data_IF_523649869326
#
_entry.id   IF_523649869326
#
_cell.length_a   1.000
_cell.length_b   1.000
_cell.length_c   1.000
_cell.angle_alpha   90.00
_cell.angle_beta   90.00
_cell.angle_gamma   90.00
#
_symmetry.space_group_name_H-M   'P 1'
#
loop_
_entity.id
_entity.type
_entity.pdbx_description
1 polymer ?
#
# COMPACT_ATOMS: atom_id res chain seq x y z
N UNK A 1 -2.62 3.36 10.41
CA UNK A 1 -1.99 3.80 9.10
C UNK A 1 -1.78 5.36 9.06
N UNK A 2 -3.04 6.00 8.71
CA UNK A 2 -3.01 7.39 8.67
C UNK A 2 -2.43 8.40 9.55
N UNK A 3 -2.29 7.76 10.77
CA UNK A 3 -1.45 8.43 11.39
C UNK A 3 -0.12 8.08 11.95
N UNK A 4 0.40 6.95 11.39
CA UNK A 4 1.82 6.76 11.35
C UNK A 4 2.19 7.12 9.74
N UNK A 5 2.13 6.61 8.97
CA UNK A 5 2.68 7.29 7.73
C UNK A 5 2.96 8.50 7.41
N UNK A 6 1.94 9.32 7.44
CA UNK A 6 2.67 10.68 7.36
C UNK A 6 4.06 11.25 7.75
N UNK A 7 4.02 10.90 8.84
CA UNK A 7 5.69 11.21 9.41
C UNK A 7 6.36 10.51 8.07
N UNK A 8 6.67 9.42 8.07
CA UNK A 8 7.34 8.87 6.83
C UNK A 8 7.26 9.49 5.57
N UNK A 9 6.28 9.48 5.15
CA UNK A 9 6.32 10.31 3.99
C UNK A 9 6.36 11.59 3.72
N UNK A 10 6.91 12.47 5.26
CA UNK A 10 7.40 13.81 5.30
C UNK A 10 8.93 13.39 5.45
N UNK A 11 9.46 11.90 5.73
CA UNK A 11 11.00 11.38 5.83
C UNK A 11 11.35 11.09 4.64
N UNK A 12 10.69 10.43 3.58
CA UNK A 12 11.16 9.82 3.00
C UNK A 12 11.56 10.44 1.51
N UNK A 13 11.20 11.49 0.97
CA UNK A 13 12.12 12.20 0.22
C UNK A 13 13.26 12.81 0.84
N UNK A 14 13.47 13.23 1.83
CA UNK A 14 15.02 13.39 2.35
C UNK A 14 15.73 12.21 2.40
N UNK A 15 15.34 10.85 2.68
CA UNK A 15 15.96 9.81 3.00
C UNK A 15 16.55 9.41 1.78
N UNK A 16 15.69 8.90 0.63
CA UNK A 16 15.95 9.23 -0.83
C UNK A 16 16.94 9.40 -1.58
N UNK A 17 17.12 11.14 -1.53
CA UNK A 17 18.12 11.72 -2.22
C UNK A 17 18.98 11.54 -1.12
N UNK A 18 18.93 11.54 -0.32
CA UNK A 18 20.41 11.47 1.25
C UNK A 18 21.15 10.03 0.42
N UNK A 19 20.37 8.67 0.27
CA UNK A 19 21.03 7.39 -0.08
C UNK A 19 21.38 7.75 -1.50
N UNK A 20 20.70 8.68 -2.64
CA UNK A 20 21.12 8.43 -4.09
C UNK A 20 22.39 9.22 -3.96
N UNK A 21 22.06 10.65 -3.49
CA UNK A 21 23.06 12.08 -3.86
C UNK A 21 23.66 12.53 -3.01
N UNK A 22 23.90 11.75 -1.49
CA UNK A 22 24.44 12.37 -0.51
C UNK A 22 23.75 13.83 0.23
N UNK A 23 24.19 14.10 1.36
CA UNK A 23 23.61 14.77 2.53
C UNK A 23 23.89 16.10 2.01
N UNK A 24 24.64 16.00 1.33
CA UNK A 24 25.24 18.15 0.56
C UNK A 24 24.18 17.94 0.02
N UNK A 25 23.93 17.08 -1.40
CA UNK A 25 23.17 17.39 -2.42
C UNK A 25 21.36 17.56 -1.74
N UNK A 26 21.31 16.60 -1.09
CA UNK A 26 20.60 16.59 -0.35
C UNK A 26 19.87 18.18 0.39
N UNK A 27 20.47 18.88 1.04
CA UNK A 27 20.38 19.89 1.83
C UNK A 27 20.86 21.22 0.34
N UNK A 28 21.04 20.92 -0.84
CA UNK A 28 20.88 21.92 -1.98
C UNK A 28 19.54 22.03 -2.34
N UNK A 29 18.80 21.16 -2.35
CA UNK A 29 17.17 20.70 -2.49
C UNK A 29 16.30 20.50 -1.62
N UNK A 30 16.75 20.79 -0.58
CA UNK A 30 15.96 20.35 1.05
C UNK A 30 14.50 21.17 0.90
N UNK A 31 13.99 22.81 0.37
CA UNK A 31 12.83 23.13 0.26
C UNK A 31 11.56 22.23 -0.91
N UNK A 32 12.33 21.83 -1.88
CA UNK A 32 11.49 21.15 -2.52
C UNK A 32 11.51 19.88 -1.99
N UNK A 33 12.02 18.82 -1.32
CA UNK A 33 11.93 17.71 -0.80
C UNK A 33 10.86 18.03 0.83
N UNK A 34 11.07 19.01 1.58
CA UNK A 34 10.03 19.90 2.37
C UNK A 34 8.89 19.92 1.82
N UNK A 35 8.94 20.81 0.61
CA UNK A 35 7.08 20.75 0.17
C UNK A 35 6.50 19.55 -0.26
N UNK A 36 7.50 18.79 -0.98
CA UNK A 36 6.82 17.45 -1.73
C UNK A 36 6.48 16.41 -0.56
N UNK A 37 7.28 16.11 0.75
CA UNK A 37 6.76 15.24 1.70
C UNK A 37 5.52 16.45 2.42
N UNK A 38 5.59 17.55 2.94
CA UNK A 38 4.51 17.58 4.11
C UNK A 38 3.18 17.93 3.14
N UNK A 39 3.78 18.35 1.61
CA UNK A 39 2.20 18.50 0.48
C UNK A 39 1.16 17.23 0.21
N UNK A 40 2.11 16.08 0.66
CA UNK A 40 1.83 14.72 0.40
C UNK A 40 1.09 14.61 1.85
N UNK A 41 2.17 14.75 3.12
CA UNK A 41 2.07 14.11 4.75
C UNK A 41 0.77 14.79 5.07
N UNK A 42 0.27 16.27 4.50
CA UNK A 42 -0.88 16.77 5.23
C UNK A 42 -2.21 16.19 5.04
N UNK A 43 -2.63 16.36 3.57
CA UNK A 43 -3.67 16.36 3.16
C UNK A 43 -3.84 14.65 3.34
N UNK A 44 -2.81 13.99 3.53
CA UNK A 44 -2.83 12.22 3.78
C UNK A 44 -3.01 12.44 5.09
N UNK A 45 -2.93 12.93 6.35
CA UNK A 45 -3.10 13.07 7.36
C UNK A 45 -4.54 13.50 7.71
N UNK A 46 -5.14 14.66 7.18
CA UNK A 46 -5.84 14.78 7.07
C UNK A 46 -7.17 14.61 6.26
N UNK A 47 -7.01 13.60 5.24
CA UNK A 47 -8.08 12.60 4.89
C UNK A 47 -8.26 11.95 5.68
N UNK A 48 -7.27 10.75 5.88
CA UNK A 48 -7.45 9.50 6.50
C UNK A 48 -8.06 10.03 7.93
N UNK A 49 -7.79 10.66 8.59
CA UNK A 49 -8.20 11.27 9.72
C UNK A 49 -9.68 11.99 9.96
N UNK A 50 -10.04 12.50 8.94
CA UNK A 50 -11.50 13.15 8.69
C UNK A 50 -12.89 12.74 7.67
N UNK A 51 -11.86 11.80 6.56
CA UNK A 51 -13.06 11.54 5.46
C UNK A 51 -13.21 10.37 5.19
N UNK A 52 -12.23 9.65 5.54
CA UNK A 52 -12.12 8.33 5.68
C UNK A 52 -11.20 7.61 4.23
N UNK A 53 -10.73 5.89 4.21
CA UNK A 53 -9.51 5.38 4.21
C UNK A 53 -9.72 5.80 2.55
N UNK A 54 -10.53 5.54 1.95
CA UNK A 54 -10.85 5.52 0.28
C UNK A 54 -10.05 5.98 -0.62
N UNK A 55 -9.35 7.46 -0.03
CA UNK A 55 -8.84 8.55 -1.30
C UNK A 55 -7.56 9.41 -1.01
N UNK A 56 -7.09 9.31 0.10
CA UNK A 56 -6.06 9.31 0.99
C UNK A 56 -5.11 9.66 0.10
N UNK A 57 -3.93 8.66 -0.68
CA UNK A 57 -2.94 8.82 -1.49
C UNK A 57 -2.92 9.63 -2.46
N UNK A 58 -4.54 9.59 -3.37
CA UNK A 58 -4.48 10.42 -4.48
C UNK A 58 -4.63 11.84 -4.48
N UNK A 59 -5.36 12.13 -3.39
CA UNK A 59 -5.33 14.05 -2.66
C UNK A 59 -4.04 14.47 -2.63
N UNK A 60 -3.56 13.56 -1.63
CA UNK A 60 -2.29 13.58 -1.11
C UNK A 60 -1.26 13.65 -2.43
N UNK A 61 -0.83 12.50 -3.09
CA UNK A 61 -0.57 12.89 -4.90
C UNK A 61 -0.02 14.05 -5.61
N UNK A 62 -1.68 14.57 -5.50
CA UNK A 62 -2.39 15.83 -6.42
C UNK A 62 -1.53 17.23 -5.84
N UNK A 63 -1.69 17.24 -4.71
CA UNK A 63 -1.91 17.96 -3.49
C UNK A 63 0.14 18.51 -3.55
N UNK A 64 0.67 16.91 -3.38
CA UNK A 64 2.37 17.20 -3.66
C UNK A 64 2.98 17.81 -4.82
N UNK A 65 2.23 17.24 -6.31
CA UNK A 65 2.69 17.57 -7.57
C UNK A 65 1.88 19.52 -7.47
N UNK A 66 1.56 19.73 -7.15
CA UNK A 66 1.05 21.10 -7.41
C UNK A 66 1.80 22.15 -6.47
N UNK A 67 1.87 21.65 -4.93
CA UNK A 67 2.67 22.39 -4.80
C UNK A 67 4.24 22.38 -5.16
N UNK A 68 4.34 21.06 -5.82
CA UNK A 68 6.06 21.00 -6.40
C UNK A 68 6.09 21.57 -7.43
N UNK A 69 4.99 21.60 -8.04
CA UNK A 69 5.20 22.58 -9.53
C UNK A 69 5.33 24.29 -9.10
N UNK A 70 4.13 24.79 -8.01
CA UNK A 70 4.40 25.87 -7.80
C UNK A 70 5.52 26.43 -7.18
N UNK A 71 6.03 25.68 -6.48
CA UNK A 71 6.98 26.44 -5.45
C UNK A 71 8.51 26.08 -6.67
N UNK A 72 8.37 25.03 -7.45
CA UNK A 72 9.20 25.61 -9.08
C UNK A 72 9.34 26.28 -10.30
N UNK A 73 7.96 26.94 -9.58
CA UNK A 73 7.84 28.69 -10.65
C UNK A 73 8.39 29.78 -9.92
N UNK A 74 8.48 29.73 -8.65
CA UNK A 74 9.28 30.52 -8.02
C UNK A 74 10.64 30.46 -7.15
N UNK A 75 10.92 29.12 -6.76
CA UNK A 75 12.43 28.67 -6.76
C UNK A 75 12.82 27.81 -7.61
N UNK A 76 14.29 27.79 -7.56
CA UNK A 76 14.97 26.62 -8.89
C UNK A 76 16.20 26.40 -7.70
N UNK A 77 16.45 24.91 -8.23
CA UNK A 77 17.81 24.62 -7.19
C UNK A 77 19.26 25.55 -7.99
N UNK A 78 20.28 25.38 -6.75
CA UNK A 78 20.94 26.02 -7.41
C UNK A 78 22.18 25.12 -8.01
N UNK A 79 21.88 25.66 -9.39
CA UNK A 79 23.18 24.39 -10.20
C UNK A 79 22.83 24.83 -11.89
N UNK A 80 23.70 24.33 -12.32
CA UNK A 80 23.47 24.63 -13.99
C UNK A 80 22.28 23.47 -14.77
N UNK A 81 21.17 23.88 -14.52
CA UNK A 81 20.15 22.97 -14.83
C UNK A 81 19.86 23.61 -16.44
N UNK A 82 21.01 23.06 -17.19
CA UNK A 82 20.66 23.15 -18.54
C UNK A 82 19.28 21.93 -18.62
N UNK A 83 18.24 22.48 -18.13
CA UNK A 83 16.63 21.76 -18.59
C UNK A 83 16.67 22.32 -20.05
N UNK A 84 16.82 21.04 -20.83
CA UNK A 84 16.28 21.08 -22.57
C UNK A 84 14.87 20.97 -22.60
N UNK A 85 14.11 22.71 -22.10
CA UNK A 85 13.00 22.68 -21.97
C UNK A 85 12.23 22.49 -23.50
N UNK A 86 12.22 20.75 -23.94
CA UNK A 86 11.86 20.70 -25.60
C UNK A 86 10.29 21.67 -25.21
N UNK A 87 10.19 22.08 -25.91
CA UNK A 87 8.88 23.20 -25.90
C UNK A 87 7.84 22.25 -26.74
N UNK A 88 7.04 21.54 -25.62
CA UNK A 88 6.20 20.30 -25.96
C UNK A 88 4.85 21.80 -25.91
N UNK A 89 4.03 22.26 -26.82
CA UNK A 89 2.72 22.84 -26.68
C UNK A 89 1.69 22.24 -25.81
N UNK A 90 1.23 23.09 -25.01
CA UNK A 90 0.19 22.95 -23.91
C UNK A 90 -0.92 21.79 -24.34
N UNK A 91 -0.59 21.47 -25.95
CA UNK A 91 -1.89 20.28 -25.93
C UNK A 91 -0.88 19.18 -25.86
N UNK A 92 0.22 18.86 -25.97
CA UNK A 92 1.43 17.64 -25.77
C UNK A 92 0.94 17.73 -24.37
N UNK A 93 1.31 18.25 -23.37
CA UNK A 93 1.27 18.38 -21.84
C UNK A 93 -0.35 17.69 -22.00
N UNK A 94 -1.15 18.29 -22.17
CA UNK A 94 -2.83 18.32 -22.06
C UNK A 94 -3.37 16.30 -22.31
N UNK A 95 -2.86 16.32 -23.57
CA UNK A 95 -3.58 14.39 -23.71
C UNK A 95 -2.15 14.14 -22.80
N UNK A 96 -0.97 14.18 -22.42
CA UNK A 96 -0.52 13.12 -21.78
C UNK A 96 -0.68 12.76 -19.98
N UNK A 97 -1.40 14.54 -19.66
CA UNK A 97 -2.40 14.34 -18.26
C UNK A 97 -3.40 13.24 -18.47
N UNK A 98 -4.13 13.64 -19.70
CA UNK A 98 -5.36 13.04 -19.57
C UNK A 98 -5.94 11.32 -19.13
N UNK A 99 -4.73 10.61 -19.46
CA UNK A 99 -5.17 8.87 -18.77
C UNK A 99 -5.00 9.39 -17.16
N UNK A 100 -3.99 9.88 -16.77
CA UNK A 100 -3.98 10.11 -15.25
C UNK A 100 -5.49 11.34 -14.82
N UNK A 101 -5.93 12.13 -15.71
CA UNK A 101 -6.79 12.70 -15.33
C UNK A 101 -8.35 11.68 -14.82
N UNK A 102 -8.89 10.88 -16.02
CA UNK A 102 -9.42 10.09 -16.12
C UNK A 102 -9.75 8.69 -15.27
N UNK A 103 -8.60 8.46 -14.43
CA UNK A 103 -8.28 7.67 -13.76
C UNK A 103 -8.36 8.05 -12.37
N UNK A 104 -7.77 9.41 -12.21
CA UNK A 104 -8.03 9.94 -10.83
C UNK A 104 -9.53 10.03 -10.39
N UNK A 105 -10.11 10.02 -11.59
CA UNK A 105 -11.93 10.44 -11.90
C UNK A 105 -12.64 9.42 -10.98
N UNK A 106 -11.92 8.55 -12.09
CA UNK A 106 -13.08 7.42 -11.61
C UNK A 106 -12.47 6.63 -10.61
N UNK A 107 -11.41 6.58 -10.10
CA UNK A 107 -11.18 6.13 -8.98
C UNK A 107 -11.61 6.62 -7.83
N UNK A 108 -11.88 7.88 -7.77
CA UNK A 108 -12.37 8.83 -7.11
C UNK A 108 -14.20 8.65 -6.88
N UNK A 109 -14.42 8.59 -7.75
CA UNK A 109 -16.21 8.02 -7.78
C UNK A 109 -16.17 6.59 -7.69
N UNK A 110 -15.68 5.43 -7.69
CA UNK A 110 -15.59 4.14 -7.19
C UNK A 110 -15.04 4.46 -5.74
N UNK A 111 -14.51 4.60 -5.29
CA UNK A 111 -14.21 5.20 -3.53
C UNK A 111 -14.76 5.82 -3.22
N UNK A 112 -16.01 6.61 -3.48
CA UNK A 112 -16.92 6.81 -2.51
C UNK A 112 -17.52 5.36 -1.95
N UNK A 113 -18.19 5.99 -0.47
CA UNK A 113 -19.47 5.21 -0.14
C UNK A 113 -20.59 4.22 -0.86
N UNK A 114 -20.91 5.67 -0.88
CA UNK A 114 -22.18 5.57 -2.05
C UNK A 114 -22.46 5.31 -3.16
N UNK A 115 -20.93 5.64 -4.03
CA UNK A 115 -21.01 4.22 -5.51
C UNK A 115 -21.28 3.50 -4.89
N UNK A 116 -19.96 2.89 -3.96
CA UNK A 116 -19.43 1.24 -3.54
C UNK A 116 -20.60 0.70 -3.47
N UNK A 117 -21.52 1.27 -2.24
CA UNK A 117 -23.11 0.60 -2.13
C UNK A 117 -23.63 0.72 -3.09
N UNK A 118 -24.22 1.59 -3.77
CA UNK A 118 -25.15 1.22 -4.99
C UNK A 118 -24.60 0.35 -5.93
N UNK A 119 -23.19 0.18 -6.24
CA UNK A 119 -22.84 -0.82 -7.16
C UNK A 119 -22.80 -2.34 -6.64
N UNK A 120 -22.40 -2.39 -5.37
CA UNK A 120 -22.82 -3.59 -4.30
C UNK A 120 -24.07 -3.88 -4.29
N UNK A 121 -25.10 -2.90 -4.17
CA UNK A 121 -26.46 -3.34 -4.53
C UNK A 121 -26.57 -4.22 -5.74
N UNK A 122 -26.09 -3.88 -6.83
CA UNK A 122 -26.14 -4.85 -7.79
C UNK A 122 -25.69 -5.55 -8.51
N UNK A 123 -24.44 -5.86 -7.61
CA UNK A 123 -23.27 -6.63 -8.24
C UNK A 123 -22.63 -8.05 -7.31
N UNK A 124 -23.23 -7.53 -6.01
CA UNK A 124 -22.25 -7.99 -4.94
C UNK A 124 -22.96 -9.57 -4.97
N UNK A 125 -22.36 -10.63 -5.01
CA UNK A 125 -22.90 -12.45 -4.94
C UNK A 125 -21.81 -12.55 -3.86
N UNK A 126 -22.49 -12.94 -2.59
CA UNK A 126 -22.08 -13.85 -1.40
C UNK A 126 -22.32 -15.25 -1.72
N UNK A 127 -21.22 -15.77 -1.40
CA UNK A 127 -21.58 -17.35 -1.86
C UNK A 127 -20.79 -17.82 -0.37
N UNK A 128 -21.36 -18.22 0.90
CA UNK A 128 -21.13 -18.97 1.79
C UNK A 128 -20.27 -20.43 1.57
N UNK A 129 -19.02 -20.61 1.41
CA UNK A 129 -18.22 -21.61 1.63
C UNK A 129 -18.98 -22.72 1.88
N UNK A 130 -19.40 -24.13 0.96
CA UNK A 130 -19.91 -25.21 1.49
C UNK A 130 -18.88 -25.92 2.60
N UNK A 131 -19.58 -26.09 3.44
CA UNK A 131 -18.91 -27.06 4.42
C UNK A 131 -17.62 -26.66 5.08
N UNK A 132 -17.44 -24.73 4.84
CA UNK A 132 -16.90 -24.30 6.41
C UNK A 132 -17.31 -22.84 6.80
N UNK A 133 -18.43 -22.95 6.45
CA UNK A 133 -19.26 -21.20 6.99
C UNK A 133 -20.34 -21.69 8.55
N UNK A 134 -19.65 -21.03 9.01
CA UNK A 134 -19.48 -21.20 10.51
C UNK A 134 -19.32 -23.05 11.31
N UNK A 135 -18.09 -23.23 10.89
CA UNK A 135 -18.00 -24.57 11.11
C UNK A 135 -16.83 -24.56 12.09
N UNK A 136 -15.60 -23.05 11.92
CA UNK A 136 -14.85 -23.06 12.92
C UNK A 136 -15.41 -22.21 13.93
N UNK A 137 -15.59 -22.76 15.34
CA UNK A 137 -15.58 -21.87 16.42
C UNK A 137 -14.48 -21.35 17.32
N UNK A 138 -14.54 -19.89 16.66
CA UNK A 138 -13.21 -18.98 18.00
C UNK A 138 -13.70 -19.60 19.67
N UNK A 139 -13.14 -20.08 20.18
CA UNK A 139 -12.85 -19.90 21.91
C UNK A 139 -11.93 -19.07 22.46
N UNK A 140 -12.22 -18.75 23.68
CA UNK A 140 -11.32 -18.66 25.27
C UNK A 140 -9.66 -18.77 24.65
N UNK A 141 -8.73 -18.24 24.56
CA UNK A 141 -8.06 -17.16 25.13
C UNK A 141 -8.98 -15.78 23.72
N UNK A 142 -9.19 -16.49 22.48
CA UNK A 142 -8.96 -15.86 21.20
C UNK A 142 -10.24 -14.66 21.13
N UNK A 143 -11.56 -15.43 21.69
CA UNK A 143 -12.57 -14.70 21.78
C UNK A 143 -13.04 -14.54 23.48
N UNK A 144 -13.98 -14.01 23.93
CA UNK A 144 -14.00 -13.99 25.22
C UNK A 144 -15.83 -14.67 25.44
N UNK A 145 -16.05 -14.65 23.95
CA UNK A 145 -17.63 -15.91 23.69
C UNK A 145 -17.05 -16.80 22.73
N UNK A 146 -17.40 -17.96 22.66
CA UNK A 146 -17.80 -18.51 21.73
C UNK A 146 -18.31 -17.84 20.53
N UNK A 147 -17.49 -18.06 19.40
CA UNK A 147 -18.36 -17.39 17.92
C UNK A 147 -18.28 -17.82 16.71
N UNK A 148 -18.95 -18.72 16.16
CA UNK A 148 -18.83 -18.69 14.88
C UNK A 148 -17.95 -17.89 13.92
N UNK A 149 -17.49 -18.22 12.87
CA UNK A 149 -16.16 -17.63 11.86
C UNK A 149 -17.28 -17.90 10.74
N UNK A 150 -17.63 -17.13 10.34
CA UNK A 150 -18.30 -16.57 9.18
C UNK A 150 -16.88 -17.07 8.01
N UNK A 151 -17.12 -17.88 7.08
CA UNK A 151 -16.59 -18.26 6.05
C UNK A 151 -17.56 -17.57 4.78
N UNK A 152 -17.05 -16.62 3.87
CA UNK A 152 -18.06 -16.09 2.89
C UNK A 152 -17.53 -15.57 1.64
N UNK A 153 -17.62 -16.38 0.78
CA UNK A 153 -16.78 -15.51 -0.20
C UNK A 153 -17.45 -14.41 -0.81
N UNK A 154 -17.04 -13.36 -1.20
CA UNK A 154 -17.55 -12.53 -1.37
C UNK A 154 -17.83 -11.38 -2.90
N UNK A 155 -18.26 -11.65 -3.58
CA UNK A 155 -17.67 -11.35 -5.25
C UNK A 155 -18.10 -9.91 -5.62
N UNK A 156 -17.27 -9.37 -5.44
CA UNK A 156 -17.33 -7.84 -5.97
C UNK A 156 -16.99 -7.38 -7.05
N UNK A 157 -16.89 -7.67 -8.16
CA UNK A 157 -16.31 -7.66 -9.41
C UNK A 157 -16.70 -6.09 -9.87
N UNK A 158 -18.28 -5.42 -9.79
CA UNK A 158 -17.87 -4.26 -10.41
C UNK A 158 -18.05 -3.46 -9.43
N UNK A 159 -17.67 -3.26 -7.66
CA UNK A 159 -17.31 -2.73 -6.78
C UNK A 159 -16.01 -2.26 -6.64
N UNK A 160 -15.42 -3.51 -7.15
CA UNK A 160 -14.09 -3.23 -6.96
C UNK A 160 -12.97 -2.13 -7.83
N UNK A 161 -12.24 -1.28 -7.14
CA UNK A 161 -11.67 -0.64 -7.85
C UNK A 161 -10.81 -0.81 -8.81
N UNK A 162 -10.54 -2.19 -9.01
CA UNK A 162 -9.93 -2.43 -10.06
C UNK A 162 -10.61 -2.42 -11.47
N UNK A 163 -12.24 -2.82 -11.52
CA UNK A 163 -13.15 -2.24 -12.40
C UNK A 163 -13.30 -0.84 -12.85
N UNK A 164 -12.84 0.24 -11.62
CA UNK A 164 -12.55 1.52 -11.97
C UNK A 164 -11.47 1.89 -13.27
N UNK A 165 -10.49 1.28 -12.74
CA UNK A 165 -9.13 1.34 -13.44
C UNK A 165 -8.89 0.81 -14.68
N UNK A 166 -10.25 -0.64 -15.15
CA UNK A 166 -9.53 -1.08 -16.16
C UNK A 166 -11.18 -0.28 -16.99
N UNK A 167 -11.89 0.59 -16.66
CA UNK A 167 -12.95 1.06 -17.42
C UNK A 167 -12.23 3.08 -18.00
N UNK A 168 -11.08 3.29 -16.65
CA UNK A 168 -10.48 4.55 -17.14
C UNK A 168 -9.46 3.64 -18.12
N UNK A 169 -8.66 2.86 -18.36
CA UNK A 169 -8.00 2.56 -19.14
C UNK A 169 -8.72 2.66 -20.91
N UNK A 170 -10.00 2.06 -20.90
CA UNK A 170 -10.55 2.09 -21.93
C UNK A 170 -10.91 3.49 -22.53
N UNK A 171 -11.51 4.54 -21.59
CA UNK A 171 -12.28 5.93 -22.02
C UNK A 171 -10.69 6.71 -22.49
N UNK A 172 -9.62 6.64 -21.49
CA UNK A 172 -8.19 7.12 -21.78
C UNK A 172 -7.73 6.47 -23.38
N UNK A 173 -7.86 5.41 -23.38
CA UNK A 173 -7.45 4.87 -25.06
C UNK A 173 -8.51 5.36 -26.13
N UNK A 174 -9.84 5.29 -25.89
CA UNK A 174 -10.33 6.10 -26.96
C UNK A 174 -10.22 7.53 -27.01
N UNK A 175 -10.07 7.83 -26.30
CA UNK A 175 -9.87 9.80 -25.97
C UNK A 175 -8.13 9.96 -26.44
N UNK A 176 -7.53 9.28 -26.24
CA UNK A 176 -6.23 9.17 -26.87
C UNK A 176 -6.19 8.60 -28.67
N UNK A 177 -7.20 8.24 -29.41
CA UNK A 177 -7.81 7.80 -30.43
C UNK A 177 -7.13 6.01 -30.84
N UNK A 178 -6.94 5.56 -29.64
CA UNK A 178 -6.24 3.82 -30.14
C UNK A 178 -7.67 3.49 -30.51
N UNK A 179 -7.55 2.23 -31.56
CA UNK A 179 -8.38 1.22 -31.83
C UNK A 179 -9.01 0.19 -30.51
N UNK A 180 -10.26 0.02 -30.44
CA UNK A 180 -10.06 -1.14 -29.71
C UNK A 180 -9.79 -2.44 -29.93
N UNK A 181 -9.78 -2.88 -30.56
CA UNK A 181 -9.12 -3.80 -31.12
C UNK A 181 -7.34 -4.00 -30.75
N UNK A 182 -6.56 -3.21 -30.96
CA UNK A 182 -5.89 -2.94 -30.10
C UNK A 182 -5.56 -2.80 -29.00
N UNK A 183 -6.36 -2.03 -28.20
CA UNK A 183 -6.65 -2.10 -26.68
C UNK A 183 -7.04 -3.57 -26.15
N UNK A 184 -7.94 -3.83 -26.85
CA UNK A 184 -8.34 -5.46 -26.57
C UNK A 184 -7.21 -6.63 -26.86
N UNK A 185 -6.53 -6.19 -27.77
CA UNK A 185 -5.27 -7.30 -27.58
C UNK A 185 -4.24 -7.69 -26.45
N UNK A 186 -3.77 -5.97 -26.49
CA UNK A 186 -2.83 -5.55 -25.58
C UNK A 186 -2.92 -5.25 -24.01
N UNK A 187 -4.45 -5.69 -23.89
CA UNK A 187 -5.27 -6.42 -22.12
C UNK A 187 -5.08 -7.80 -22.11
N UNK A 188 -5.06 -8.47 -22.92
CA UNK A 188 -5.05 -9.62 -23.10
C UNK A 188 -3.57 -10.23 -23.02
N UNK A 189 -2.76 -9.69 -24.36
CA UNK A 189 -1.34 -9.98 -23.96
C UNK A 189 -0.73 -9.85 -22.11
N UNK A 190 -1.54 -8.53 -21.63
CA UNK A 190 -0.96 -7.96 -20.07
C UNK A 190 -1.47 -9.26 -19.40
N UNK A 191 -3.08 -9.52 -19.35
CA UNK A 191 -3.08 -10.76 -18.71
C UNK A 191 -2.96 -12.00 -18.59
N UNK A 192 -2.23 -12.56 -19.70
CA UNK A 192 -0.93 -13.63 -19.80
C UNK A 192 0.43 -13.41 -19.33
N UNK A 193 0.94 -11.88 -19.46
CA UNK A 193 1.84 -11.64 -18.79
C UNK A 193 2.49 -11.70 -17.07
N UNK A 194 0.71 -10.82 -16.88
CA UNK A 194 0.51 -11.41 -15.15
C UNK A 194 0.30 -12.12 -14.89
N UNK A 195 -0.55 -13.01 -15.05
CA UNK A 195 -0.88 -14.39 -14.90
C UNK A 195 -0.08 -15.54 -13.75
N UNK A 196 0.98 -15.32 -13.96
CA UNK A 196 1.59 -16.01 -12.81
C UNK A 196 1.81 -15.32 -11.59
N UNK A 197 2.22 -14.26 -11.69
CA UNK A 197 1.83 -13.07 -10.64
C UNK A 197 0.52 -13.12 -10.25
N UNK A 198 -0.82 -13.40 -10.85
CA UNK A 198 -1.86 -12.96 -10.47
C UNK A 198 -2.18 -14.09 -9.24
N UNK A 199 -1.67 -16.00 -9.61
CA UNK A 199 -1.72 -17.56 -9.47
C UNK A 199 -1.22 -17.32 -8.39
N UNK A 200 0.08 -16.53 -8.30
CA UNK A 200 0.88 -16.08 -6.74
C UNK A 200 0.00 -15.69 -5.83
N UNK A 201 -0.43 -14.46 -6.39
CA UNK A 201 -1.33 -13.42 -5.41
C UNK A 201 -2.48 -14.21 -4.53
N UNK A 202 -3.17 -15.20 -5.57
CA UNK A 202 -4.28 -16.33 -5.32
C UNK A 202 -3.79 -17.19 -4.26
N UNK A 203 -2.66 -17.89 -4.20
CA UNK A 203 -2.29 -18.92 -3.45
C UNK A 203 -1.70 -18.15 -2.23
N UNK A 204 -1.48 -17.13 -2.46
CA UNK A 204 -1.01 -16.28 -0.67
C UNK A 204 -2.03 -16.25 -0.44
N UNK A 205 -3.31 -15.47 -0.55
CA UNK A 205 -4.91 -15.10 -0.20
C UNK A 205 -5.45 -16.75 0.37
N UNK A 206 -5.22 -17.75 -0.37
CA UNK A 206 -5.82 -18.80 -0.22
C UNK A 206 -4.81 -19.67 1.18
N UNK A 207 -3.93 -19.34 1.19
CA UNK A 207 -2.79 -19.76 2.40
C UNK A 207 -3.18 -18.72 3.80
N UNK A 208 -3.26 -17.14 3.48
CA UNK A 208 -3.65 -17.06 4.88
C UNK A 208 -5.43 -16.97 5.31
N UNK A 209 -6.29 -17.68 4.57
CA UNK A 209 -7.29 -17.88 4.35
C UNK A 209 -7.47 -20.04 5.42
N UNK A 210 -6.52 -20.34 5.08
CA UNK A 210 -6.04 -22.04 5.62
C UNK A 210 -5.63 -21.62 7.11
N UNK A 211 -4.37 -20.31 7.27
CA UNK A 211 -3.98 -20.34 8.38
C UNK A 211 -4.78 -19.94 9.30
N UNK A 212 -6.12 -18.79 9.09
CA UNK A 212 -7.00 -18.23 9.58
C UNK A 212 -8.38 -19.24 10.08
N UNK A 213 -8.79 -20.13 9.45
CA UNK A 213 -9.26 -20.93 9.99
C UNK A 213 -9.19 -22.33 10.60
N UNK A 214 -7.96 -22.52 9.86
CA UNK A 214 -7.05 -23.95 11.17
C UNK A 214 -6.92 -23.07 12.34
N UNK A 215 -6.58 -22.14 12.84
CA UNK A 215 -6.10 -21.71 13.91
C UNK A 215 -4.87 -21.66 14.26
N UNK A 216 -4.25 -21.37 13.06
CA UNK A 216 -2.57 -21.57 13.18
C UNK A 216 -2.53 -19.88 13.29
N UNK A 217 -3.04 -19.14 13.09
CA UNK A 217 -2.96 -17.70 13.21
C UNK A 217 -2.99 -17.54 14.52
N UNK A 218 -3.98 -17.65 15.12
CA UNK A 218 -3.76 -17.49 16.81
C UNK A 218 -3.41 -18.49 17.41
N UNK A 219 -2.98 -19.85 17.27
CA UNK A 219 -1.52 -20.22 18.42
C UNK A 219 -0.55 -19.44 17.85
N UNK A 220 0.19 -19.14 16.94
CA UNK A 220 1.01 -18.35 16.92
C UNK A 220 0.87 -16.70 17.19
N UNK A 221 -0.16 -16.28 17.27
CA UNK A 221 -0.52 -14.91 17.74
C UNK A 221 -0.35 -15.29 19.40
N UNK A 222 -0.88 -16.10 20.28
CA UNK A 222 -0.91 -16.33 21.59
C UNK A 222 0.75 -16.95 21.60
N UNK A 223 1.74 -17.54 21.19
CA UNK A 223 2.85 -17.31 21.22
C UNK A 223 3.97 -16.55 21.13
N UNK A 224 3.09 -15.46 20.09
CA UNK A 224 4.23 -13.90 20.44
C UNK A 224 3.66 -13.21 21.20
N UNK A 225 2.32 -13.57 22.35
CA UNK A 225 1.91 -12.65 23.16
C UNK A 225 2.57 -12.69 24.67
N UNK A 226 3.63 -13.68 24.76
CA UNK A 226 4.87 -14.03 25.26
C UNK A 226 6.01 -12.71 24.89
N UNK A 227 6.06 -12.23 23.86
CA UNK A 227 6.81 -11.39 24.21
C UNK A 227 6.73 -9.65 24.85
N UNK A 228 5.66 -9.52 25.40
CA UNK A 228 5.02 -8.98 26.21
C UNK A 228 5.05 -7.33 25.44
N UNK A 229 5.88 -6.93 26.75
CA UNK A 229 6.02 -5.11 26.23
C UNK A 229 6.48 -4.86 24.64
N UNK A 230 7.70 -6.04 24.34
CA UNK A 230 8.27 -5.63 23.06
C UNK A 230 7.21 -6.21 21.72
N UNK A 231 6.20 -6.52 22.02
CA UNK A 231 5.83 -7.11 21.24
C UNK A 231 4.77 -5.68 19.96
N UNK A 232 4.84 -4.54 19.86
CA UNK A 232 4.51 -3.48 19.38
C UNK A 232 5.79 -3.22 18.01
N UNK A 233 6.55 -3.15 18.81
CA UNK A 233 7.77 -3.51 17.95
C UNK A 233 7.84 -4.47 16.84
N UNK A 234 8.30 -5.53 17.07
CA UNK A 234 8.39 -6.99 16.77
C UNK A 234 7.51 -7.07 15.94
N UNK A 235 5.80 -6.62 16.56
CA UNK A 235 4.70 -7.31 15.35
C UNK A 235 4.42 -6.07 14.56
N UNK A 236 5.07 -4.99 14.34
CA UNK A 236 5.64 -3.83 12.95
C UNK A 236 6.72 -4.45 12.58
N UNK A 237 7.74 -5.00 12.63
CA UNK A 237 8.92 -5.65 11.68
C UNK A 237 8.37 -7.27 11.44
N UNK A 238 7.11 -7.49 11.71
CA UNK A 238 6.39 -9.16 11.28
C UNK A 238 5.18 -8.76 10.60
N UNK A 239 4.66 -7.40 9.86
CA UNK A 239 4.23 -6.65 9.22
C UNK A 239 5.14 -6.59 8.18
N UNK A 240 6.63 -6.09 8.66
CA UNK A 240 7.43 -5.68 7.64
C UNK A 240 8.20 -7.21 6.40
N UNK A 241 8.80 -8.58 7.80
CA UNK A 241 8.72 -9.54 6.62
C UNK A 241 7.45 -9.87 6.26
N UNK A 242 6.07 -9.87 6.55
CA UNK A 242 5.57 -10.25 5.70
C UNK A 242 4.80 -9.70 4.51
N UNK A 243 5.22 -8.43 4.44
CA UNK A 243 5.49 -8.25 2.93
C UNK A 243 6.71 -8.29 2.20
N UNK A 244 7.58 -8.18 2.77
CA UNK A 244 9.12 -8.70 2.04
C UNK A 244 8.83 -10.58 1.39
N UNK A 245 8.20 -11.14 2.35
CA UNK A 245 7.49 -12.49 1.50
C UNK A 245 6.48 -12.42 0.51
N UNK A 246 5.93 -11.49 0.68
CA UNK A 246 4.18 -11.49 0.07
C UNK A 246 4.73 -10.98 -1.36
N UNK A 247 5.41 -9.47 -1.18
CA UNK A 247 5.47 -8.61 -2.59
C UNK A 247 4.32 -7.55 -2.36
N UNK A 248 2.75 -7.75 -1.08
CA UNK A 248 1.48 -7.18 -0.93
C UNK A 248 1.22 -6.98 0.01
N UNK A 249 0.89 -5.39 0.87
CA UNK A 249 0.50 -5.42 2.17
C UNK A 249 -0.86 -6.03 2.03
N UNK A 250 -1.96 -5.92 1.50
CA UNK A 250 -2.90 -6.84 0.90
C UNK A 250 -2.90 -8.23 1.48
N UNK A 251 -1.73 -9.01 0.59
CA UNK A 251 -1.70 -10.60 1.27
C UNK A 251 -0.78 -10.28 2.44
N UNK A 252 -0.26 -10.21 2.97
CA UNK A 252 0.43 -9.92 4.47
C UNK A 252 -0.73 -9.32 5.38
N UNK A 253 -1.83 -8.82 5.19
CA UNK A 253 -2.48 -8.51 5.85
C UNK A 253 -3.63 -9.34 6.10
N UNK A 254 -3.97 -10.29 4.98
CA UNK A 254 -4.58 -11.44 4.81
C UNK A 254 -3.72 -12.25 5.79
N UNK A 255 -2.54 -12.94 5.62
CA UNK A 255 -1.45 -13.69 6.55
C UNK A 255 -1.51 -13.20 7.95
N UNK A 256 -1.28 -12.09 8.11
CA UNK A 256 -0.38 -11.72 9.54
C UNK A 256 -1.70 -10.63 10.45
N UNK A 257 -2.72 -10.11 9.52
CA UNK A 257 -3.93 -9.36 10.34
C UNK A 257 -4.31 -9.68 11.63
N UNK A 258 -4.79 -11.43 11.30
CA UNK A 258 -5.44 -11.59 12.65
C UNK A 258 -4.81 -11.95 13.68
N UNK A 259 -3.70 -12.47 13.13
CA UNK A 259 -2.46 -13.05 14.18
C UNK A 259 -2.24 -11.52 15.34
N UNK A 260 -1.56 -10.43 14.45
CA UNK A 260 -1.44 -9.04 15.61
C UNK A 260 -2.51 -8.45 15.82
N UNK A 261 -4.15 -9.03 15.48
CA UNK A 261 -5.43 -8.42 16.51
C UNK A 261 -4.95 -9.17 17.68
N UNK A 262 -4.99 -10.60 17.50
CA UNK A 262 -5.38 -11.61 18.50
C UNK A 262 -4.04 -11.46 19.75
N UNK A 263 -2.94 -10.81 19.07
CA UNK A 263 -1.82 -10.96 19.98
C UNK A 263 -1.91 -9.39 20.80
N UNK A 264 -2.63 -8.86 19.78
CA UNK A 264 -2.77 -7.46 20.94
C UNK A 264 -3.61 -7.47 21.79
N UNK A 265 -4.41 -8.37 21.52
CA UNK A 265 -5.88 -8.66 22.90
C UNK A 265 -4.86 -9.22 23.86
N UNK A 266 -4.24 -10.03 23.79
CA UNK A 266 -3.40 -10.61 25.20
C UNK A 266 -2.21 -10.04 25.26
N UNK A 267 -1.78 -9.05 24.97
CA UNK A 267 -0.70 -8.60 25.31
C UNK A 267 -1.60 -7.12 25.77
N UNK A 268 -2.46 -6.84 25.99
CA UNK A 268 -2.92 -5.57 26.60
C UNK A 268 -2.84 -4.07 25.45
N UNK A 269 -2.86 -4.46 23.90
CA UNK A 269 -2.43 -3.08 23.18
C UNK A 269 -3.76 -3.26 22.37
N UNK A 270 -3.95 -1.78 22.14
CA UNK A 270 -5.05 -1.44 21.10
C UNK A 270 -5.18 -2.57 20.03
N UNK A 271 -5.79 -3.15 19.70
CA UNK A 271 -5.91 -4.30 18.33
C UNK A 271 -5.79 -3.29 17.06
N UNK A 272 -6.32 -2.27 17.10
CA UNK A 272 -6.40 -1.50 15.71
C UNK A 272 -4.93 -0.95 15.38
N UNK A 273 -4.05 -0.36 16.80
CA UNK A 273 -2.70 -0.24 16.56
C UNK A 273 -2.17 -1.12 15.89
N UNK A 274 -2.10 -2.34 16.48
CA UNK A 274 -1.12 -3.44 15.75
C UNK A 274 -1.77 -3.88 13.94
N UNK A 275 -3.13 -4.00 13.44
CA UNK A 275 -3.86 -4.16 12.20
C UNK A 275 -3.34 -3.25 11.50
N UNK A 276 -3.07 -1.70 11.78
CA UNK A 276 -2.48 -0.76 11.54
C UNK A 276 -0.84 -0.54 11.49
N UNK A 277 -0.29 -1.15 12.54
CA UNK A 277 1.36 -1.71 12.07
C UNK A 277 1.85 -2.34 11.29
N UNK A 278 0.79 -3.61 11.31
CA UNK A 278 1.12 -4.53 10.03
C UNK A 278 1.11 -4.35 8.52
N UNK A 279 0.18 -3.28 8.54
CA UNK A 279 0.38 -2.78 7.29
C UNK A 279 1.31 -1.47 7.13
N UNK A 280 1.90 -0.56 8.34
CA UNK A 280 2.91 0.17 8.11
C UNK A 280 4.09 -0.21 7.84
N UNK A 281 4.71 -1.23 8.84
CA UNK A 281 6.00 -1.97 8.52
C UNK A 281 5.92 -2.56 7.33
N UNK A 282 4.53 -3.24 6.75
CA UNK A 282 4.79 -3.38 5.79
C UNK A 282 5.11 -3.01 4.34
N UNK A 283 4.98 -2.18 4.50
CA UNK A 283 5.61 -0.49 3.16
C UNK A 283 6.42 -0.92 3.45
N UNK A 284 7.30 -0.44 4.33
CA UNK A 284 8.86 -1.07 4.21
C UNK A 284 9.52 -2.03 3.50
N UNK A 285 8.62 -3.21 4.63
CA UNK A 285 8.93 -4.37 3.56
C UNK A 285 9.26 -4.84 1.85
N UNK A 286 7.99 -3.62 1.34
CA UNK A 286 8.05 -3.49 -0.11
C UNK A 286 9.44 -2.88 -0.41
N UNK A 287 10.38 -2.56 -0.30
CA UNK A 287 11.24 -1.97 -0.71
C UNK A 287 12.51 -3.47 -0.81
N UNK A 288 12.65 -4.37 -0.27
CA UNK A 288 12.94 -6.16 -0.27
C UNK A 288 12.25 -6.85 -0.56
N UNK A 289 11.12 -6.77 -1.09
CA UNK A 289 10.34 -7.74 -1.80
C UNK A 289 10.82 -8.20 -3.34
N UNK A 290 10.56 -9.17 -3.27
CA UNK A 290 11.46 -10.16 -4.66
C UNK A 290 10.84 -9.63 -6.43
N UNK A 291 9.37 -9.21 -5.92
CA UNK A 291 8.60 -8.48 -6.51
C UNK A 291 8.77 -7.09 -7.60
N UNK A 292 9.09 -6.25 -6.37
CA UNK A 292 9.66 -5.02 -6.67
C UNK A 292 11.49 -5.00 -7.00
N UNK A 293 11.64 -6.09 -6.40
CA UNK A 293 13.78 -6.06 -6.79
C UNK A 293 13.61 -6.21 -8.28
N UNK A 294 12.74 -7.03 -8.73
CA UNK A 294 12.85 -7.81 -10.28
C UNK A 294 12.00 -6.47 -10.97
N UNK A 295 11.15 -5.73 -10.91
CA UNK A 295 10.46 -4.59 -11.55
C UNK A 295 12.11 -3.43 -11.38
N UNK A 296 12.32 -2.96 -10.52
CA UNK A 296 13.32 -2.48 -10.43
C UNK A 296 14.38 -2.62 -11.58
N UNK A 297 14.95 -3.54 -11.69
CA UNK A 297 16.29 -4.41 -12.33
C UNK A 297 16.03 -4.21 -13.38
N UNK A 298 14.35 -4.52 -14.19
CA UNK A 298 14.12 -4.39 -15.87
C UNK A 298 13.78 -2.71 -16.05
N UNK A 299 13.53 -2.48 -14.98
CA UNK A 299 13.04 -0.83 -15.38
C UNK A 299 14.73 0.13 -15.09
N UNK A 300 15.66 -0.17 -14.38
CA UNK A 300 16.89 0.71 -14.68
C UNK A 300 18.30 -0.36 -15.50
N UNK A 301 17.55 -1.33 -16.41
CA UNK A 301 17.82 -2.10 -17.22
C UNK A 301 19.42 -2.87 -16.81
N UNK A 302 19.29 -3.26 -15.71
CA UNK A 302 20.43 -4.15 -14.46
C UNK A 302 19.97 -5.88 -14.40
N UNK A 303 19.38 -5.95 -15.27
CA UNK A 303 18.59 -7.69 -15.10
C UNK A 303 19.31 -8.60 -14.63
N UNK A 304 19.89 -9.53 -12.98
CA UNK A 304 20.74 -10.52 -13.06
C UNK A 304 21.53 -9.74 -12.04
N UNK A 305 21.17 -8.22 -11.58
CA UNK A 305 21.89 -7.38 -10.42
C UNK A 305 21.05 -7.47 -9.07
N UNK A 306 19.77 -8.38 -9.26
CA UNK A 306 18.94 -8.54 -8.07
C UNK A 306 19.37 -8.73 -6.84
N UNK A 307 20.60 -9.27 -6.48
CA UNK A 307 20.80 -9.36 -5.11
C UNK A 307 21.89 -8.34 -4.72
N UNK A 308 22.54 -7.76 -6.18
CA UNK A 308 23.36 -6.22 -5.49
C UNK A 308 22.12 -4.97 -5.00
N UNK A 309 20.98 -5.07 -5.75
CA UNK A 309 19.93 -4.50 -5.56
C UNK A 309 19.22 -4.36 -4.01
N UNK A 310 19.14 -5.51 -3.61
CA UNK A 310 18.78 -5.95 -2.64
C UNK A 310 19.62 -5.94 -1.74
N UNK A 311 21.03 -6.24 -1.46
CA UNK A 311 22.24 -5.89 -0.77
C UNK A 311 21.80 -4.50 0.04
N UNK A 312 21.66 -3.59 -0.82
CA UNK A 312 22.06 -2.04 -1.05
C UNK A 312 20.62 -2.02 0.04
N UNK A 313 19.71 -2.00 -0.53
CA UNK A 313 17.99 -1.75 0.15
C UNK A 313 18.01 -2.12 1.19
N UNK A 314 18.33 -3.72 1.90
CA UNK A 314 18.08 -3.94 2.88
C UNK A 314 18.45 -3.30 4.10
N UNK A 315 19.14 -2.52 4.44
CA UNK A 315 19.61 -1.93 5.57
C UNK A 315 18.83 -0.72 5.64
N UNK A 316 18.49 -0.01 4.21
CA UNK A 316 17.37 1.20 4.43
C UNK A 316 16.07 0.62 4.54
N UNK A 317 15.73 -0.71 4.25
CA UNK A 317 14.36 -1.42 4.77
C UNK A 317 14.12 -1.70 5.90
N UNK A 318 15.56 -2.00 6.54
CA UNK A 318 15.28 -2.32 8.05
C UNK A 318 15.39 -1.46 8.67
N UNK A 319 16.22 -0.70 8.44
CA UNK A 319 16.10 1.33 9.20
C UNK A 319 14.76 1.79 9.72
N UNK A 320 14.33 1.78 8.06
CA UNK A 320 13.22 2.48 7.89
C UNK A 320 11.61 1.39 8.53
N UNK A 321 11.79 0.39 8.95
CA UNK A 321 10.68 -0.28 10.03
C UNK A 321 11.20 -0.22 10.73
N UNK A 322 12.62 -0.72 11.61
CA UNK A 322 12.50 -0.28 12.93
C UNK A 322 12.37 1.42 13.04
N UNK A 323 12.41 2.09 12.49
CA UNK A 323 11.62 3.45 12.79
C UNK A 323 10.34 3.20 13.09
N UNK A 324 9.30 2.73 12.26
CA UNK A 324 7.91 2.90 12.15
C UNK A 324 7.71 1.73 13.26
N UNK A 325 8.37 0.62 13.73
CA UNK A 325 8.51 0.15 15.09
C UNK A 325 8.77 0.30 16.46
N UNK A 326 9.81 1.74 16.33
CA UNK A 326 9.66 2.56 17.59
C UNK A 326 8.64 3.20 18.02
N UNK A 327 7.73 3.95 16.37
CA UNK A 327 6.84 4.81 16.88
C UNK A 327 5.68 3.96 17.09
N UNK A 328 5.73 3.08 16.46
CA UNK A 328 4.45 1.70 17.27
C UNK A 328 4.55 1.68 18.59
N UNK A 329 5.21 1.58 19.09
CA UNK A 329 5.88 0.85 20.23
C UNK A 329 5.89 2.06 21.43
N UNK A 330 6.00 3.63 20.46
CA UNK A 330 5.43 4.70 21.52
C UNK A 330 4.18 5.54 21.48
N UNK A 331 3.58 4.60 20.92
CA UNK A 331 2.29 4.65 20.59
C UNK A 331 1.45 4.00 21.33
N UNK A 332 2.07 2.93 21.40
CA UNK A 332 1.17 1.69 22.21
C UNK A 332 1.11 2.12 23.83
N UNK A 333 2.39 2.43 24.30
CA UNK A 333 2.29 3.21 25.45
C UNK A 333 1.75 4.26 25.78
N UNK A 334 1.34 5.60 24.83
CA UNK A 334 0.64 6.91 24.93
C UNK A 334 -0.48 6.23 24.86
N UNK A 335 -1.05 5.77 23.99
CA UNK A 335 -2.97 5.28 23.95
C UNK A 335 -3.14 3.92 24.85
N UNK A 336 -2.46 3.81 25.45
CA UNK A 336 -3.09 2.79 26.80
C UNK A 336 -3.46 1.22 25.90
N UNK A 337 -3.65 0.48 26.86
CA UNK A 337 -5.17 -0.71 26.49
C UNK A 337 -5.81 0.08 26.40
#
# INVERSE_FOLDING_TARGET
VGRQLPLFSLIVPFWLITAFAGVRKMWEIWPALLVAGAAFAIPQFLVSNFHGPWLVDIIAAVCSMAALAALLRVWKPRGDTAAVATGEGAAAVWRAWLPWIVLSVLVFAWGTPQVKGMLDGLSIIKIPVPGLHEQVIRTAPVVAKPTPEAAIFTFNWLSASGSAICLAAWISGFALGLPARHMAKRYGETVVRVGPSLLTIAAMLALGYVTRYSGTDAILGLAFAHTGAFYPFFGTLLGWLGVALTGSDTSSNVLFGGLQVITAQQVGVNPTLMAAANSSGGVMGKMIDAQSIVVAGTATQTRGQEGTILRRVFLHSLALASLVGLLVALQARILGP
#
